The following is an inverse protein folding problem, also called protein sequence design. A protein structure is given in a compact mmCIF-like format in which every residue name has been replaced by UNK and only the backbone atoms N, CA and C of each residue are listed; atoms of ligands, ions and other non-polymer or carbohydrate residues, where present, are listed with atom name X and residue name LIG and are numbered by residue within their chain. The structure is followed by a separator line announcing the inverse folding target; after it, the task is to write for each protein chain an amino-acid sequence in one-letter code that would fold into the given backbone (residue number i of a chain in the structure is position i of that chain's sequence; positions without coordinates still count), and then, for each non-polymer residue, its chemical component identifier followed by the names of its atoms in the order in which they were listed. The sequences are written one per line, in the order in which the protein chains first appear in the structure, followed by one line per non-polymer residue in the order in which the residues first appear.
data_IF_825313694646
#
_entry.id   IF_825313694646
#
_cell.length_a   1.000
_cell.length_b   1.000
_cell.length_c   1.000
_cell.angle_alpha   90.00
_cell.angle_beta   90.00
_cell.angle_gamma   90.00
#
_symmetry.space_group_name_H-M   'P 1'
#
loop_
_entity.id
_entity.type
_entity.pdbx_description
1 polymer ?
#
# COMPACT_ATOMS: atom_id res chain seq x y z
N UNK A 1 16.82 -15.69 -13.67
CA UNK A 1 17.16 -17.02 -13.90
C UNK A 1 16.43 -18.20 -12.98
N UNK A 2 16.96 -18.42 -11.85
CA UNK A 2 15.98 -19.13 -10.87
C UNK A 2 14.86 -19.17 -10.48
N UNK A 3 14.01 -17.91 -10.70
CA UNK A 3 12.73 -17.51 -10.37
C UNK A 3 11.50 -17.55 -11.34
N UNK A 4 11.87 -17.99 -12.57
CA UNK A 4 11.71 -18.40 -14.11
C UNK A 4 11.30 -20.20 -13.85
N UNK A 5 12.44 -20.85 -13.16
CA UNK A 5 12.09 -22.24 -12.93
C UNK A 5 11.30 -22.42 -12.37
N UNK A 6 11.21 -21.25 -10.87
CA UNK A 6 10.11 -22.05 -10.16
C UNK A 6 8.65 -21.57 -10.31
N UNK A 7 8.66 -20.50 -10.83
CA UNK A 7 7.03 -20.23 -11.61
C UNK A 7 7.03 -20.10 -12.94
N UNK A 8 7.31 -20.60 -13.67
CA UNK A 8 7.24 -21.51 -15.28
C UNK A 8 6.23 -22.66 -15.37
N UNK A 9 5.82 -23.06 -14.58
CA UNK A 9 4.63 -23.96 -14.51
C UNK A 9 3.52 -23.48 -13.66
N UNK A 10 3.30 -21.82 -13.36
CA UNK A 10 2.32 -21.42 -13.46
C UNK A 10 1.92 -20.42 -14.09
N UNK A 11 2.19 -20.37 -15.55
CA UNK A 11 1.91 -19.31 -16.32
C UNK A 11 0.52 -19.42 -16.67
N UNK A 12 0.15 -20.19 -17.24
CA UNK A 12 -1.45 -20.59 -17.58
C UNK A 12 -2.29 -20.33 -15.98
N UNK A 13 -2.16 -20.39 -15.05
CA UNK A 13 -3.06 -19.89 -13.85
C UNK A 13 -2.75 -18.62 -14.00
N UNK A 14 -1.63 -17.67 -14.17
CA UNK A 14 -1.41 -16.13 -14.19
C UNK A 14 -1.96 -16.05 -14.75
N UNK A 15 -2.11 -16.32 -16.39
CA UNK A 15 -2.83 -15.69 -17.09
C UNK A 15 -4.82 -15.95 -17.22
N UNK A 16 -4.84 -17.27 -16.46
CA UNK A 16 -6.63 -17.52 -16.72
C UNK A 16 -6.58 -16.22 -15.29
N UNK A 17 -6.33 -16.33 -13.61
CA UNK A 17 -6.48 -15.54 -12.60
C UNK A 17 -6.52 -13.90 -13.57
N UNK A 18 -5.33 -13.67 -14.33
CA UNK A 18 -5.27 -12.00 -14.81
C UNK A 18 -6.67 -11.86 -16.01
N UNK A 19 -7.41 -12.77 -16.71
CA UNK A 19 -8.17 -12.20 -17.60
C UNK A 19 -9.67 -12.19 -16.81
N UNK A 20 -9.41 -13.09 -15.78
CA UNK A 20 -10.67 -13.55 -14.76
C UNK A 20 -10.98 -11.82 -13.84
N UNK A 21 -9.67 -11.21 -13.48
CA UNK A 21 -9.61 -10.61 -12.48
C UNK A 21 -10.28 -9.09 -13.72
N UNK A 22 -9.47 -9.16 -14.81
CA UNK A 22 -9.53 -8.21 -15.52
C UNK A 22 -11.42 -8.28 -16.17
N UNK A 23 -11.97 -9.42 -16.52
CA UNK A 23 -13.43 -9.05 -16.61
C UNK A 23 -14.11 -8.64 -15.37
N UNK A 24 -13.85 -8.88 -14.47
CA UNK A 24 -14.61 -8.87 -13.43
C UNK A 24 -14.66 -7.44 -12.84
N UNK A 25 -12.99 -6.82 -12.69
CA UNK A 25 -12.95 -6.04 -11.79
C UNK A 25 -12.51 -4.83 -12.78
N UNK A 26 -12.18 -4.64 -13.86
CA UNK A 26 -11.87 -3.37 -14.49
C UNK A 26 -13.35 -2.84 -15.27
N UNK A 27 -12.97 -1.90 -15.37
CA UNK A 27 -14.12 -0.69 -16.25
C UNK A 27 -13.16 0.57 -16.47
N UNK A 28 -13.51 0.56 -17.99
CA UNK A 28 -13.01 1.81 -18.43
C UNK A 28 -11.30 1.92 -18.20
N UNK A 29 -10.89 1.03 -18.52
CA UNK A 29 -9.46 0.88 -17.96
C UNK A 29 -9.24 1.16 -16.55
N UNK A 30 -10.40 1.20 -15.20
CA UNK A 30 -9.83 1.66 -13.85
C UNK A 30 -10.20 0.41 -13.44
N UNK A 31 -9.50 -0.39 -11.94
CA UNK A 31 -9.59 -1.26 -11.38
C UNK A 31 -10.35 -0.88 -9.92
N UNK A 32 -11.78 -1.43 -10.01
CA UNK A 32 -12.35 -1.14 -9.08
C UNK A 32 -12.34 -2.71 -8.11
N UNK A 33 -13.15 -1.91 -7.46
CA UNK A 33 -12.75 -2.29 -5.55
C UNK A 33 -12.73 -3.82 -5.13
N UNK A 34 -14.30 -3.83 -5.83
CA UNK A 34 -14.98 -5.17 -5.53
C UNK A 34 -15.44 -5.59 -6.60
N UNK A 35 -15.90 -6.92 -6.97
CA UNK A 35 -16.80 -7.71 -8.06
C UNK A 35 -17.65 -8.64 -7.28
N UNK A 36 -18.73 -8.64 -7.77
CA UNK A 36 -19.95 -9.75 -6.64
C UNK A 36 -19.40 -11.45 -7.73
N UNK A 37 -18.88 -12.48 -7.10
CA UNK A 37 -18.84 -13.92 -7.96
C UNK A 37 -19.59 -14.02 -8.14
N UNK A 38 -20.96 -13.73 -8.35
CA UNK A 38 -22.43 -14.38 -8.99
C UNK A 38 -22.48 -12.86 -10.33
N UNK A 39 -21.83 -12.11 -10.51
CA UNK A 39 -22.11 -11.01 -11.66
C UNK A 39 -22.64 -10.21 -11.21
N UNK A 40 -23.31 -10.04 -10.05
CA UNK A 40 -25.07 -9.29 -9.65
C UNK A 40 -24.27 -7.82 -9.59
N UNK A 41 -22.94 -7.71 -9.12
CA UNK A 41 -22.69 -5.93 -9.15
C UNK A 41 -20.76 -6.02 -9.54
N UNK A 42 -20.43 -4.63 -9.52
CA UNK A 42 -19.17 -4.27 -8.89
C UNK A 42 -19.54 -3.05 -8.18
N UNK A 43 -18.10 -2.58 -7.87
CA UNK A 43 -17.58 -1.55 -7.49
C UNK A 43 -17.82 -0.72 -8.19
N UNK A 44 -17.82 1.35 -7.90
CA UNK A 44 -17.87 2.47 -8.49
C UNK A 44 -16.84 3.20 -8.49
N UNK A 45 -15.61 2.49 -7.39
CA UNK A 45 -14.32 3.24 -6.92
C UNK A 45 -13.61 2.14 -7.36
N UNK A 46 -12.34 3.34 -6.95
CA UNK A 46 -10.62 2.56 -7.07
C UNK A 46 -10.49 2.97 -6.10
N UNK A 47 -9.98 1.85 -5.06
CA UNK A 47 -9.13 1.90 -3.88
C UNK A 47 -8.09 2.33 -3.83
N UNK A 48 -6.95 3.32 -3.70
CA UNK A 48 -5.98 3.54 -4.31
C UNK A 48 -4.87 2.76 -3.78
N UNK A 49 -4.61 2.46 -2.39
CA UNK A 49 -4.02 1.24 -2.10
C UNK A 49 -3.74 -0.47 -2.50
N UNK A 50 -4.78 -0.47 -3.64
CA UNK A 50 -4.98 -1.54 -4.30
C UNK A 50 -4.09 -1.52 -6.09
N UNK A 51 -3.87 -0.30 -5.99
CA UNK A 51 -3.05 0.39 -7.48
C UNK A 51 -1.23 -0.28 -7.72
N UNK A 52 -1.05 -1.69 -7.38
CA UNK A 52 0.06 -1.81 -7.98
C UNK A 52 0.25 -1.63 -9.37
N UNK A 53 0.99 -0.41 -9.46
CA UNK A 53 1.15 -0.31 -11.17
C UNK A 53 2.46 -1.10 -11.66
N UNK A 54 3.13 -1.48 -11.21
CA UNK A 54 4.36 -2.40 -11.02
C UNK A 54 3.48 -3.89 -11.19
N UNK A 55 2.77 -4.93 -10.34
CA UNK A 55 1.99 -5.77 -10.76
C UNK A 55 1.33 -5.47 -11.85
N UNK A 56 0.42 -5.01 -12.33
CA UNK A 56 -0.12 -4.48 -13.51
C UNK A 56 0.36 -4.23 -14.89
N UNK A 57 1.81 -4.11 -14.99
CA UNK A 57 2.97 -3.65 -15.62
C UNK A 57 3.36 -5.11 -15.98
N UNK A 58 3.65 -5.89 -14.55
CA UNK A 58 3.78 -7.09 -15.21
C UNK A 58 3.16 -8.43 -15.69
N UNK A 59 1.43 -8.26 -15.39
CA UNK A 59 0.55 -8.58 -15.67
C UNK A 59 0.36 -8.95 -17.20
N UNK A 60 0.39 -7.57 -18.02
CA UNK A 60 0.43 -7.26 -19.30
C UNK A 60 1.53 -8.28 -20.11
N UNK A 61 2.30 -8.83 -19.66
CA UNK A 61 2.82 -10.22 -20.14
C UNK A 61 1.99 -11.10 -20.71
N UNK A 62 0.82 -11.33 -19.70
CA UNK A 62 0.28 -12.42 -19.94
C UNK A 62 -1.32 -12.03 -20.65
N UNK A 63 -1.34 -11.07 -20.76
CA UNK A 63 -2.85 -10.31 -21.34
C UNK A 63 -2.16 -8.45 -21.27
N UNK A 64 -2.19 -8.22 -22.46
CA UNK A 64 -1.92 -7.04 -23.04
C UNK A 64 -3.02 -5.65 -22.46
N UNK A 65 -4.22 -6.35 -22.22
CA UNK A 65 -5.35 -5.67 -21.14
C UNK A 65 -4.80 -4.94 -20.57
N UNK A 66 -3.99 -5.25 -19.77
CA UNK A 66 -3.06 -4.73 -18.18
C UNK A 66 -2.96 -3.71 -18.71
N UNK A 67 -2.14 -3.42 -19.96
CA UNK A 67 -1.26 -1.69 -19.90
C UNK A 67 -2.26 -0.90 -20.04
N UNK A 68 -3.37 -1.01 -20.46
CA UNK A 68 -4.14 0.74 -19.96
C UNK A 68 -4.77 0.57 -18.76
N UNK A 69 -4.85 -0.57 -18.07
CA UNK A 69 -5.04 -0.62 -16.53
C UNK A 69 -3.76 0.39 -15.84
N UNK A 70 -2.90 -0.77 -16.10
CA UNK A 70 -1.42 -0.02 -15.47
C UNK A 70 -0.75 1.77 -15.86
N UNK A 71 -1.33 1.77 -16.88
CA UNK A 71 -1.41 3.82 -17.32
C UNK A 71 -2.71 4.58 -16.86
N UNK A 72 -3.70 3.91 -16.59
CA UNK A 72 -4.72 4.41 -16.00
C UNK A 72 -4.59 4.70 -14.35
N UNK A 73 -4.30 3.49 -13.85
CA UNK A 73 -3.43 3.41 -12.62
C UNK A 73 -2.88 4.37 -12.37
N UNK A 74 -1.70 4.52 -12.86
CA UNK A 74 -0.35 5.91 -12.44
C UNK A 74 -1.41 6.97 -12.67
N UNK A 75 -1.64 7.46 -13.70
CA UNK A 75 -3.01 8.53 -13.97
C UNK A 75 -3.22 8.93 -12.44
N UNK A 76 -3.72 7.94 -11.79
CA UNK A 76 -4.83 7.98 -10.89
C UNK A 76 -3.59 8.61 -9.26
N UNK A 77 -2.31 7.45 -9.13
CA UNK A 77 -1.75 8.04 -8.21
C UNK A 77 -0.42 9.28 -8.53
N UNK A 78 -0.75 9.46 -10.06
CA UNK A 78 0.23 11.05 -9.75
C UNK A 78 -0.99 11.86 -10.21
N UNK A 79 -2.21 12.00 -9.82
CA UNK A 79 -3.49 13.52 -10.60
C UNK A 79 -2.38 14.00 -9.19
N UNK A 80 -2.60 15.75 -8.73
CA UNK A 80 -1.86 16.53 -7.22
C UNK A 80 -3.19 16.45 -6.65
N UNK A 81 -4.76 15.77 -7.20
CA UNK A 81 -5.69 15.68 -6.54
C UNK A 81 -5.71 14.17 -5.38
N UNK A 82 -5.07 13.49 -5.94
CA UNK A 82 -4.72 11.98 -4.65
C UNK A 82 -4.21 12.54 -3.61
N UNK A 83 -3.61 13.55 -3.49
CA UNK A 83 -3.06 13.81 -2.14
C UNK A 83 -3.94 14.74 -1.30
N UNK A 84 -4.14 14.83 0.22
CA UNK A 84 -4.99 15.60 0.64
C UNK A 84 -5.22 16.95 0.64
N UNK A 85 -3.71 17.36 1.61
CA UNK A 85 -3.50 18.65 1.15
C UNK A 85 -1.65 19.07 1.53
N UNK A 86 -1.59 20.27 1.50
CA UNK A 86 -0.29 20.34 2.02
C UNK A 86 0.30 20.36 3.04
N UNK A 87 -0.74 20.41 4.05
CA UNK A 87 -0.41 20.17 5.46
C UNK A 87 -0.54 18.69 5.94
N UNK A 88 -1.28 17.94 4.94
CA UNK A 88 -1.47 16.43 5.38
C UNK A 88 -1.11 15.65 3.67
N UNK A 89 0.18 15.65 3.56
CA UNK A 89 0.35 15.13 2.10
C UNK A 89 0.12 13.75 2.14
N UNK A 90 -0.73 13.38 2.31
CA UNK A 90 -1.52 11.38 2.53
C UNK A 90 -2.50 11.46 1.02
N UNK A 91 -2.30 10.19 0.96
CA UNK A 91 -3.20 9.90 -0.38
C UNK A 91 -4.17 9.68 0.10
N UNK A 92 -5.28 9.70 -0.45
CA UNK A 92 -6.66 10.06 -0.49
C UNK A 92 -7.17 8.27 -0.32
N UNK A 93 -8.03 8.08 0.14
CA UNK A 93 -8.33 6.52 -0.16
C UNK A 93 -8.79 5.61 -1.17
N UNK A 94 -9.56 6.26 -2.21
CA UNK A 94 -10.26 5.95 -3.28
C UNK A 94 -10.83 7.06 -4.27
N UNK A 95 -11.00 6.94 -5.64
CA UNK A 95 -11.55 7.84 -6.86
C UNK A 95 -12.41 7.18 -7.07
N UNK A 96 -13.76 7.81 -7.42
CA UNK A 96 -14.67 7.68 -8.38
C UNK A 96 -14.52 8.14 -9.56
N UNK A 97 -14.62 6.91 -10.86
CA UNK A 97 -14.36 7.63 -12.32
C UNK A 97 -15.48 8.52 -12.79
N UNK A 98 -16.60 7.62 -12.32
CA UNK A 98 -17.95 8.25 -13.01
C UNK A 98 -18.20 9.93 -12.71
N UNK A 99 -17.13 10.30 -11.46
CA UNK A 99 -17.21 11.31 -10.53
C UNK A 99 -16.12 12.08 -11.02
N UNK A 100 -15.18 11.52 -11.50
CA UNK A 100 -13.92 12.51 -11.53
C UNK A 100 -13.24 12.72 -10.11
N UNK A 101 -13.44 12.24 -9.53
CA UNK A 101 -13.71 12.47 -8.07
C UNK A 101 -12.72 11.65 -6.80
N UNK A 102 -12.45 11.99 -5.64
CA UNK A 102 -11.34 12.01 -4.95
C UNK A 102 -11.72 11.71 -3.46
N UNK A 103 -12.08 11.10 -2.67
CA UNK A 103 -12.69 10.77 -1.70
C UNK A 103 -12.08 11.43 -0.49
N UNK A 104 -12.67 12.36 0.20
CA UNK A 104 -12.37 13.28 1.38
C UNK A 104 -12.88 12.15 3.00
N UNK A 105 -12.41 10.98 2.88
CA UNK A 105 -12.33 10.39 3.75
C UNK A 105 -11.33 10.53 4.99
N UNK A 106 -11.20 10.14 6.21
CA UNK A 106 -10.04 10.47 6.78
C UNK A 106 -9.11 9.38 6.29
N UNK A 107 -7.81 9.32 6.30
CA UNK A 107 -6.42 8.62 5.73
C UNK A 107 -6.45 7.81 6.95
N UNK A 108 -6.54 6.35 6.64
CA UNK A 108 -6.47 4.98 7.54
C UNK A 108 -4.77 5.03 6.88
N UNK A 109 -3.92 4.66 7.86
CA UNK A 109 -2.57 4.84 8.06
C UNK A 109 -1.30 3.99 6.81
N UNK A 110 -2.50 2.69 7.14
CA UNK A 110 -2.20 1.58 6.36
C UNK A 110 -2.46 1.56 5.44
N UNK A 111 -3.49 1.73 4.68
CA UNK A 111 -4.06 1.83 3.23
C UNK A 111 -2.88 3.39 2.34
N UNK A 112 -2.61 3.94 3.35
CA UNK A 112 -2.08 5.75 2.87
C UNK A 112 -0.51 4.62 2.90
N UNK A 113 -0.10 4.27 3.27
CA UNK A 113 1.38 3.61 3.26
C UNK A 113 1.64 2.65 2.15
N UNK A 114 0.43 1.50 1.82
CA UNK A 114 0.61 0.85 0.79
C UNK A 114 0.30 1.59 -0.73
N UNK A 115 -0.83 2.92 -0.41
CA UNK A 115 -0.86 3.80 -1.78
C UNK A 115 0.88 4.64 -1.62
N UNK A 116 1.44 4.94 -1.13
CA UNK A 116 3.18 5.32 -0.81
C UNK A 116 3.57 4.91 -1.51
N UNK A 117 3.81 3.74 -1.04
CA UNK A 117 4.72 2.17 -1.73
C UNK A 117 4.33 2.18 -2.81
N UNK A 118 3.00 1.70 -3.31
CA UNK A 118 3.17 1.46 -4.72
C UNK A 118 3.54 3.19 -6.10
N UNK A 119 3.25 4.31 -5.17
CA UNK A 119 3.66 5.81 -5.86
C UNK A 119 5.16 5.44 -5.84
N UNK A 120 5.73 4.96 -5.08
CA UNK A 120 7.55 5.06 -4.69
C UNK A 120 7.46 4.12 -5.77
N UNK A 121 7.38 3.01 -5.66
CA UNK A 121 7.50 1.84 -6.94
C UNK A 121 7.75 2.49 -8.25
N UNK A 122 6.88 3.71 -8.70
CA UNK A 122 6.70 4.16 -10.08
C UNK A 122 7.52 5.57 -10.05
N UNK A 123 8.30 5.77 -9.20
CA UNK A 123 9.04 7.37 -8.63
C UNK A 123 8.14 8.13 -8.57
N UNK A 124 6.65 8.10 -7.98
CA UNK A 124 5.64 9.40 -7.69
C UNK A 124 5.47 9.90 -6.36
N UNK A 125 6.24 8.96 -5.25
CA UNK A 125 6.29 9.39 -4.45
C UNK A 125 6.75 10.92 -3.91
N UNK A 126 5.70 11.91 -3.53
CA UNK A 126 6.55 12.97 -3.69
C UNK A 126 7.34 13.67 -2.66
N UNK A 127 8.51 14.31 -2.86
CA UNK A 127 9.14 14.61 -1.74
C UNK A 127 8.39 15.32 -0.10
N UNK A 128 7.18 16.28 -0.41
CA UNK A 128 6.53 16.68 0.59
C UNK A 128 5.95 15.39 1.44
N UNK A 129 5.43 14.24 0.72
CA UNK A 129 5.22 13.08 1.80
C UNK A 129 5.94 12.17 2.34
N UNK A 130 7.25 12.00 1.97
CA UNK A 130 8.83 11.41 2.35
C UNK A 130 8.98 12.34 3.80
N UNK A 131 9.29 13.83 3.13
CA UNK A 131 9.56 14.75 4.54
C UNK A 131 8.38 14.71 5.81
N UNK A 132 7.11 14.71 5.38
CA UNK A 132 5.82 14.53 6.41
C UNK A 132 6.57 13.35 7.26
N UNK A 133 6.57 12.11 6.59
CA UNK A 133 6.69 10.68 7.45
C UNK A 133 7.91 10.54 8.06
N UNK A 134 9.01 11.11 7.74
CA UNK A 134 9.87 11.23 8.57
C UNK A 134 9.83 12.47 9.81
N UNK A 135 9.13 13.42 9.77
CA UNK A 135 8.67 14.30 10.36
C UNK A 135 7.77 13.58 11.53
N UNK A 136 7.15 12.94 11.02
CA UNK A 136 6.01 12.50 12.02
C UNK A 136 7.02 11.09 12.69
N UNK A 137 7.32 10.28 12.27
CA UNK A 137 8.29 9.54 13.13
C UNK A 137 9.38 10.24 14.01
N UNK A 138 10.23 11.27 13.33
CA UNK A 138 11.15 12.03 14.07
C UNK A 138 10.15 12.44 15.61
N UNK A 139 8.75 12.87 15.56
CA UNK A 139 8.30 13.57 16.94
C UNK A 139 7.78 12.14 17.77
N UNK A 140 7.83 11.25 17.20
CA UNK A 140 7.73 9.94 17.68
C UNK A 140 6.68 8.82 17.69
N UNK A 141 5.27 9.20 16.46
CA UNK A 141 4.56 7.79 16.22
C UNK A 141 3.62 8.37 14.56
N UNK A 142 3.91 7.33 14.03
CA UNK A 142 2.63 7.64 13.17
C UNK A 142 1.08 6.68 13.68
N UNK A 143 0.31 7.55 13.51
CA UNK A 143 -0.82 6.97 14.24
C UNK A 143 -1.58 5.91 13.11
N UNK A 144 -2.49 5.52 13.72
CA UNK A 144 -3.82 4.65 12.49
C UNK A 144 -4.31 5.41 11.80
N UNK A 145 -4.89 7.02 11.90
CA UNK A 145 -5.90 7.55 11.28
C UNK A 145 -5.56 8.63 11.37
N UNK A 146 -5.80 9.76 10.34
CA UNK A 146 -6.12 10.90 10.35
C UNK A 146 -6.96 11.48 9.86
N UNK A 147 -7.49 13.05 10.19
CA UNK A 147 -8.24 13.27 9.72
C UNK A 147 -7.94 14.53 8.39
N UNK A 148 -8.77 14.91 7.75
CA UNK A 148 -8.08 15.62 6.34
C UNK A 148 -7.96 16.93 6.90
N UNK A 149 -8.13 17.59 7.88
CA UNK A 149 -7.33 18.71 8.77
C UNK A 149 -6.07 18.62 9.10
N UNK A 150 -5.62 16.95 9.36
CA UNK A 150 -4.24 16.54 9.69
C UNK A 150 -4.27 16.03 11.51
N UNK A 151 -5.43 16.05 12.10
CA UNK A 151 -5.48 15.94 13.29
C UNK A 151 -5.85 14.57 13.49
N UNK A 152 -4.66 13.77 14.85
CA UNK A 152 -5.43 12.46 14.90
C UNK A 152 -7.03 12.25 15.55
N UNK A 153 -7.55 11.46 14.84
CA UNK A 153 -9.40 11.05 15.72
C UNK A 153 -9.28 10.50 16.91
N UNK A 154 -10.15 11.07 17.35
CA UNK A 154 -10.39 10.61 18.61
C UNK A 154 -10.42 8.98 18.67
N UNK A 155 -9.90 8.24 19.45
CA UNK A 155 -9.76 6.98 19.72
C UNK A 155 -8.80 5.96 18.65
N UNK A 156 -8.03 6.66 17.90
CA UNK A 156 -6.97 6.58 16.91
C UNK A 156 -5.69 6.74 17.10
N UNK A 157 -5.64 7.39 18.18
CA UNK A 157 -3.91 7.27 18.99
C UNK A 157 -3.55 6.12 19.54
N UNK A 158 -3.97 5.06 18.68
CA UNK A 158 -2.38 3.79 18.65
C UNK A 158 -1.43 3.38 16.82
N UNK A 159 -0.72 2.96 17.21
CA UNK A 159 0.19 2.55 15.71
C UNK A 159 -0.19 1.60 15.51
N UNK A 160 -0.31 1.90 13.89
CA UNK A 160 -1.06 0.35 12.90
C UNK A 160 0.74 -0.01 12.83
N UNK A 161 1.11 -1.35 13.48
CA UNK A 161 1.98 -2.29 13.10
C UNK A 161 2.76 -2.18 12.17
N UNK A 162 1.66 -2.75 11.08
CA UNK A 162 2.20 -3.06 9.90
C UNK A 162 2.42 -1.71 8.82
N UNK A 163 1.87 -0.66 9.23
CA UNK A 163 2.47 0.67 8.29
C UNK A 163 3.94 0.76 8.68
N UNK A 164 3.98 0.64 9.64
CA UNK A 164 5.87 0.95 10.22
C UNK A 164 6.66 -0.03 8.72
N UNK A 165 6.38 -1.47 8.54
CA UNK A 165 6.78 -2.54 7.75
C UNK A 165 6.51 -1.82 6.38
N UNK A 166 5.47 -1.51 6.41
CA UNK A 166 5.30 -0.35 4.55
C UNK A 166 6.60 0.56 4.62
N UNK A 167 6.26 1.14 5.79
CA UNK A 167 6.85 2.76 5.33
C UNK A 167 8.53 1.97 5.45
N UNK A 168 8.72 1.44 5.79
CA UNK A 168 10.44 0.91 5.58
C UNK A 168 10.51 0.15 4.29
N UNK A 169 10.10 -0.74 3.86
CA UNK A 169 9.85 -0.71 2.40
C UNK A 169 9.81 1.09 1.03
N UNK A 170 9.10 1.87 1.40
CA UNK A 170 8.86 3.38 0.73
C UNK A 170 10.33 3.45 1.01
N UNK A 171 11.18 3.49 2.43
CA UNK A 171 11.85 4.20 2.30
C UNK A 171 13.70 3.55 1.20
N UNK A 172 13.05 1.74 1.29
CA UNK A 172 14.05 1.53 0.93
C UNK A 172 13.78 1.24 -0.86
N UNK A 173 12.53 1.45 -1.27
CA UNK A 173 12.43 1.73 -2.86
C UNK A 173 12.58 3.04 -3.50
N UNK A 174 12.57 4.37 -2.61
CA UNK A 174 12.60 5.56 -2.70
C UNK A 174 13.84 6.03 -2.97
N UNK A 175 14.82 5.20 -2.19
CA UNK A 175 16.17 5.37 -1.97
C UNK A 175 15.99 6.31 -0.23
N UNK A 176 15.23 6.81 0.47
CA UNK A 176 15.14 7.76 1.56
C UNK A 176 15.35 6.85 2.81
N UNK A 177 16.48 6.59 2.86
CA UNK A 177 17.47 5.69 3.69
C UNK A 177 17.11 5.90 5.20
N UNK A 178 16.61 7.34 5.69
CA UNK A 178 16.62 7.38 7.11
C UNK A 178 14.86 7.31 7.55
N UNK A 179 14.10 7.18 6.54
CA UNK A 179 11.93 6.76 6.51
C UNK A 179 12.60 5.26 6.61
N UNK A 180 13.21 4.77 5.90
CA UNK A 180 13.43 3.20 6.25
C UNK A 180 14.24 2.72 7.72
N UNK A 181 15.17 3.20 8.00
CA UNK A 181 15.84 3.13 9.21
C UNK A 181 14.99 3.38 10.52
N UNK A 182 14.28 4.84 10.41
CA UNK A 182 13.27 5.02 11.75
C UNK A 182 11.94 4.43 11.52
N UNK A 183 11.32 3.73 10.74
CA UNK A 183 10.46 2.56 10.18
C UNK A 183 10.82 0.99 10.93
N UNK A 184 11.96 0.88 10.68
CA UNK A 184 12.64 -0.73 10.93
C UNK A 184 12.88 -0.50 12.45
N UNK A 185 13.47 0.91 12.91
CA UNK A 185 13.44 0.86 13.94
C UNK A 185 12.18 0.72 15.17
N UNK A 186 11.18 1.40 14.95
CA UNK A 186 9.75 1.73 14.98
C UNK A 186 8.91 -0.01 15.18
N UNK A 187 8.89 -0.52 14.30
CA UNK A 187 8.69 -2.38 13.61
C UNK A 187 9.69 -2.79 14.92
N UNK A 188 10.97 -3.05 15.41
CA UNK A 188 11.57 -3.94 15.77
C UNK A 188 10.65 -3.34 17.58
N UNK A 189 10.72 -2.45 17.47
CA UNK A 189 10.08 -1.70 18.65
C UNK A 189 8.54 -2.88 19.64
N UNK A 190 8.19 -3.45 18.31
CA UNK A 190 7.08 -4.27 18.80
C UNK A 190 7.58 -5.61 18.33
N UNK A 191 8.59 -6.10 18.57
CA UNK A 191 9.10 -7.40 18.68
C UNK A 191 8.01 -7.94 20.11
N UNK A 192 7.98 -9.17 20.29
CA UNK A 192 7.57 -9.59 20.91
C UNK A 192 8.66 -10.72 21.54
N UNK A 193 8.79 -10.14 22.62
CA UNK A 193 10.17 -10.65 23.12
C UNK A 193 9.94 -12.15 24.09
N UNK A 194 9.29 -12.59 24.36
CA UNK A 194 8.87 -13.72 25.19
C UNK A 194 7.27 -14.13 25.00
N UNK A 195 7.48 -15.46 24.55
CA UNK A 195 5.95 -15.90 25.22
C UNK A 195 5.45 -17.02 23.72
N UNK A 196 4.37 -17.41 23.11
CA UNK A 196 4.29 -17.90 21.96
C UNK A 196 4.12 -17.72 20.88
N UNK A 197 3.90 -16.04 21.23
CA UNK A 197 4.59 -15.26 19.82
C UNK A 197 5.63 -14.91 19.56
N UNK A 198 6.54 -15.24 20.87
CA UNK A 198 7.98 -14.63 20.78
C UNK A 198 8.76 -14.32 19.16
N UNK A 199 9.10 -12.82 18.84
CA UNK A 199 9.83 -12.85 17.26
C UNK A 199 8.69 -12.33 16.46
N UNK A 200 7.67 -12.58 16.76
CA UNK A 200 6.56 -11.75 15.84
C UNK A 200 6.51 -10.23 16.51
N UNK A 201 5.81 -9.36 15.24
CA UNK A 201 5.04 -8.22 15.35
C UNK A 201 4.26 -8.25 16.17
N UNK A 202 3.90 -7.62 17.35
CA UNK A 202 2.13 -7.26 17.46
C UNK A 202 2.09 -6.36 18.70
N UNK A 203 1.19 -6.69 19.71
CA UNK A 203 0.85 -6.08 20.65
C UNK A 203 2.20 -6.21 21.65
N UNK A 204 2.36 -5.30 22.65
CA UNK A 204 3.51 -5.06 23.36
C UNK A 204 3.18 -6.44 24.32
N UNK A 205 2.12 -6.71 24.63
CA UNK A 205 1.45 -7.18 25.69
C UNK A 205 1.39 -9.19 25.10
N UNK A 206 1.84 -9.24 23.81
CA UNK A 206 2.05 -10.08 22.82
C UNK A 206 0.66 -11.30 22.93
N UNK A 207 -0.72 -10.27 22.75
CA UNK A 207 -2.04 -11.05 22.73
C UNK A 207 -2.09 -10.98 21.31
N UNK A 208 -1.80 -10.33 20.54
CA UNK A 208 -2.36 -11.03 19.34
C UNK A 208 -1.13 -10.11 17.83
N UNK A 209 -0.92 -10.83 17.23
CA UNK A 209 -0.30 -10.49 15.70
C UNK A 209 -1.17 -10.83 14.63
N UNK A 210 -0.43 -10.09 13.38
CA UNK A 210 -1.63 -10.18 12.60
C UNK A 210 -0.87 -10.65 11.20
N UNK A 211 -1.31 -11.72 10.35
CA UNK A 211 -0.65 -11.97 8.99
C UNK A 211 -0.34 -11.13 8.16
N UNK A 212 -1.12 -9.79 7.88
CA UNK A 212 -0.80 -9.04 7.31
C UNK A 212 0.52 -8.19 8.04
N UNK A 213 0.75 -7.48 9.36
CA UNK A 213 2.07 -7.26 10.11
C UNK A 213 3.27 -8.18 9.97
N UNK A 214 3.11 -9.35 9.53
CA UNK A 214 4.18 -10.64 9.48
C UNK A 214 4.76 -10.56 8.71
N UNK A 215 3.77 -10.35 7.82
CA UNK A 215 4.12 -10.72 6.13
C UNK A 215 5.08 -9.04 5.35
N UNK A 216 4.54 -8.26 5.68
CA UNK A 216 4.87 -6.76 5.39
C UNK A 216 6.19 -6.72 6.05
N UNK A 217 6.54 -6.74 7.39
CA UNK A 217 7.26 -6.73 8.08
C UNK A 217 8.72 -8.10 7.02
N UNK A 218 8.29 -9.42 6.72
CA UNK A 218 9.49 -9.92 6.20
C UNK A 218 9.79 -9.73 4.80
N UNK A 219 8.68 -8.71 4.31
CA UNK A 219 9.24 -7.52 2.92
C UNK A 219 9.86 -6.72 3.02
N UNK A 220 10.04 -5.97 4.40
CA UNK A 220 10.45 -5.26 4.66
C UNK A 220 12.32 -5.15 5.35
N UNK A 221 12.17 -6.30 5.72
CA UNK A 221 13.60 -7.16 5.94
C UNK A 221 14.42 -7.59 4.42
N UNK A 222 13.36 -7.93 3.58
CA UNK A 222 13.90 -8.33 2.61
C UNK A 222 14.41 -7.26 1.16
N UNK A 223 13.57 -6.08 1.36
CA UNK A 223 13.74 -4.43 0.75
C UNK A 223 15.49 -4.18 1.24
N UNK A 224 15.57 -4.31 2.82
CA UNK A 224 16.62 -3.61 3.64
C UNK A 224 18.15 -4.96 2.91
N UNK A 225 17.74 -5.58 2.78
CA UNK A 225 19.13 -6.35 2.26
C UNK A 225 19.80 -5.85 1.31
N UNK A 226 21.58 -5.92 1.78
CA UNK A 226 22.37 -5.29 0.58
C UNK A 226 22.58 -5.94 -0.42
#
# INVERSE_FOLDING_TARGET
MEADAVWGGYEREIRERAAALYTACVVDDALVSFANVDGSGRGDRVTLCYLDVETMRALSAYDVRWTAVANRSEAILTDSRALMSSELPLYRASYTPAKDMFSNAAAQMTEAALTILHAAQISAAGEQTLDWLDAQLGAGAIYAQYASDGQVGYGFRYEAIGSYAVLAQVGAVSGHTELARLSLAKLENRRVATGTFAGAYGSVKGETSYTFDELEALFALMAMKP
#
